data_IF_530178055225
#
_entry.id   IF_530178055225
#
_cell.length_a   1.000
_cell.length_b   1.000
_cell.length_c   1.000
_cell.angle_alpha   90.00
_cell.angle_beta   90.00
_cell.angle_gamma   90.00
#
_symmetry.space_group_name_H-M   'P 1'
#
loop_
_entity.id
_entity.type
_entity.pdbx_description
1 polymer ?
#
# COMPACT_ATOMS: atom_id res chain seq x y z
N UNK A 1 -33.91 -53.98 -0.64
CA UNK A 1 -34.59 -52.71 -1.31
C UNK A 1 -32.81 -52.16 -2.82
N UNK A 2 -32.87 -51.95 -3.51
CA UNK A 2 -32.11 -51.49 -4.32
C UNK A 2 -31.97 -50.38 -4.55
N UNK A 3 -31.01 -49.36 -4.08
CA UNK A 3 -30.37 -47.94 -3.79
C UNK A 3 -30.28 -47.81 -5.28
N UNK A 4 -30.80 -47.04 -6.13
CA UNK A 4 -30.98 -46.24 -7.20
C UNK A 4 -29.73 -45.34 -7.12
N UNK A 5 -28.25 -45.48 -7.55
CA UNK A 5 -27.53 -44.83 -7.68
C UNK A 5 -28.13 -43.62 -8.84
N UNK A 6 -27.95 -42.45 -8.81
CA UNK A 6 -28.28 -41.42 -9.67
C UNK A 6 -26.84 -40.46 -9.90
N UNK A 7 -26.07 -41.21 -11.31
CA UNK A 7 -24.95 -40.63 -11.39
C UNK A 7 -24.99 -39.02 -12.58
N UNK A 8 -24.16 -38.55 -12.02
CA UNK A 8 -24.24 -36.98 -12.75
C UNK A 8 -23.85 -37.11 -14.32
N UNK A 9 -24.97 -36.26 -15.07
CA UNK A 9 -24.62 -36.44 -16.57
C UNK A 9 -23.30 -35.37 -16.84
N UNK A 10 -22.79 -35.87 -17.84
CA UNK A 10 -21.56 -34.51 -18.49
C UNK A 10 -21.74 -33.84 -18.69
N UNK A 11 -22.88 -33.77 -19.00
CA UNK A 11 -23.53 -32.24 -19.28
C UNK A 11 -23.76 -31.09 -18.40
N UNK A 12 -24.41 -31.98 -17.49
CA UNK A 12 -24.54 -31.28 -15.71
C UNK A 12 -23.28 -30.61 -15.44
N UNK A 13 -21.97 -31.53 -15.43
CA UNK A 13 -20.74 -31.03 -14.88
C UNK A 13 -20.20 -29.79 -16.00
N UNK A 14 -20.24 -30.55 -17.66
CA UNK A 14 -19.97 -28.98 -18.60
C UNK A 14 -20.36 -27.85 -18.12
N UNK A 15 -21.94 -27.73 -18.04
CA UNK A 15 -22.40 -26.37 -17.73
C UNK A 15 -22.19 -25.91 -16.06
N UNK A 16 -21.90 -26.51 -15.01
CA UNK A 16 -21.28 -26.09 -13.68
C UNK A 16 -19.67 -25.33 -13.85
N UNK A 17 -18.92 -26.07 -15.13
CA UNK A 17 -17.53 -25.48 -15.32
C UNK A 17 -17.64 -24.57 -15.60
N UNK A 18 -18.41 -24.02 -16.89
CA UNK A 18 -19.14 -23.30 -17.66
C UNK A 18 -19.10 -21.70 -16.92
N UNK A 19 -20.04 -21.99 -16.24
CA UNK A 19 -20.44 -21.15 -15.17
C UNK A 19 -19.23 -20.42 -14.27
N UNK A 20 -18.83 -21.57 -13.53
CA UNK A 20 -17.55 -21.34 -12.36
C UNK A 20 -16.63 -20.34 -13.43
N UNK A 21 -16.39 -20.96 -14.61
CA UNK A 21 -15.50 -20.34 -15.19
C UNK A 21 -15.52 -18.64 -15.55
N UNK A 22 -16.77 -18.27 -16.25
CA UNK A 22 -17.20 -17.01 -16.24
C UNK A 22 -17.37 -16.38 -15.21
N UNK A 23 -17.88 -16.62 -13.69
CA UNK A 23 -17.53 -16.14 -12.39
C UNK A 23 -15.91 -15.49 -12.38
N UNK A 24 -15.28 -16.98 -12.38
CA UNK A 24 -14.08 -16.62 -11.91
C UNK A 24 -13.04 -16.08 -12.75
N UNK A 25 -13.02 -15.31 -14.23
CA UNK A 25 -12.70 -14.54 -14.94
C UNK A 25 -13.29 -12.92 -14.82
N UNK A 26 -14.43 -12.62 -14.00
CA UNK A 26 -14.58 -11.72 -13.54
C UNK A 26 -14.52 -11.28 -11.91
N UNK A 27 -14.43 -12.08 -11.56
CA UNK A 27 -13.52 -12.20 -9.87
C UNK A 27 -12.16 -11.99 -10.06
N UNK A 28 -11.18 -12.60 -10.34
CA UNK A 28 -9.73 -12.57 -9.83
C UNK A 28 -9.68 -10.72 -10.23
N UNK A 29 -9.94 -10.28 -11.45
CA UNK A 29 -8.93 -9.01 -11.05
C UNK A 29 -9.61 -7.84 -9.95
N UNK A 30 -11.14 -7.95 -9.87
CA UNK A 30 -11.41 -7.31 -8.62
C UNK A 30 -10.85 -7.71 -7.47
N UNK A 31 -10.62 -9.03 -6.82
CA UNK A 31 -9.71 -9.04 -5.88
C UNK A 31 -8.22 -9.31 -5.88
N UNK A 32 -7.83 -8.56 -7.29
CA UNK A 32 -5.70 -8.38 -7.16
C UNK A 32 -6.37 -6.88 -6.92
N UNK A 33 -7.11 -5.76 -7.66
CA UNK A 33 -7.11 -4.21 -7.00
C UNK A 33 -7.42 -4.56 -5.78
N UNK A 34 -8.16 -5.08 -4.82
CA UNK A 34 -8.75 -5.06 -3.68
C UNK A 34 -7.26 -5.14 -2.76
N UNK A 35 -6.59 -6.01 -3.22
CA UNK A 35 -5.42 -6.40 -2.69
C UNK A 35 -4.22 -5.47 -3.04
N UNK A 36 -4.60 -4.87 -3.98
CA UNK A 36 -3.39 -3.55 -4.44
C UNK A 36 -3.94 -2.28 -3.05
N UNK A 37 -4.99 -2.14 -3.06
CA UNK A 37 -5.35 -0.90 -2.40
C UNK A 37 -5.37 -1.10 -1.04
N UNK A 38 -5.42 -2.48 -0.92
CA UNK A 38 -5.42 -2.37 0.96
C UNK A 38 -4.05 -2.27 1.51
N UNK A 39 -2.64 -2.82 0.52
CA UNK A 39 -1.74 -2.80 0.76
C UNK A 39 -0.89 -1.57 0.77
N UNK A 40 -1.45 -0.24 -0.51
CA UNK A 40 -1.26 0.73 0.25
C UNK A 40 -2.04 1.63 1.23
N UNK A 41 -3.05 1.15 1.38
CA UNK A 41 -3.53 1.96 2.73
C UNK A 41 -2.65 1.28 4.29
N UNK A 42 -2.56 -0.09 4.04
CA UNK A 42 -1.60 -0.30 5.60
C UNK A 42 -0.49 0.27 5.26
N UNK A 43 0.30 0.65 4.33
CA UNK A 43 1.54 1.58 4.02
C UNK A 43 1.00 2.31 4.69
N UNK A 44 0.16 3.57 4.11
CA UNK A 44 -0.15 4.78 4.39
C UNK A 44 -0.07 4.88 5.40
N UNK A 45 -0.95 3.99 6.56
CA UNK A 45 -1.70 3.84 7.94
C UNK A 45 0.02 3.76 8.96
N UNK A 46 0.57 2.81 7.84
CA UNK A 46 1.95 3.00 8.72
C UNK A 46 2.76 3.62 8.73
N UNK A 47 3.05 4.34 7.87
CA UNK A 47 3.75 5.40 7.72
C UNK A 47 3.25 6.72 8.61
N UNK A 48 1.99 7.08 8.39
CA UNK A 48 1.42 8.09 8.98
C UNK A 48 1.41 8.09 10.43
N UNK A 49 1.61 6.84 11.20
CA UNK A 49 2.32 6.88 12.48
C UNK A 49 3.26 7.46 13.01
N UNK A 50 4.33 7.32 12.02
CA UNK A 50 5.51 8.50 12.64
C UNK A 50 5.50 9.78 11.99
N UNK A 51 4.21 10.58 12.26
CA UNK A 51 4.23 11.97 12.15
C UNK A 51 4.12 12.57 13.42
N UNK A 52 3.63 11.86 14.52
CA UNK A 52 3.88 11.93 15.88
C UNK A 52 5.03 12.06 16.58
N UNK A 53 6.10 11.18 16.09
CA UNK A 53 7.28 11.57 16.89
C UNK A 53 8.38 12.18 16.17
N UNK A 54 7.94 12.77 14.65
CA UNK A 54 8.65 13.91 14.41
C UNK A 54 8.04 15.01 14.36
N UNK A 55 7.08 15.52 14.56
CA UNK A 55 6.59 16.66 15.50
C UNK A 55 7.10 16.87 16.64
N UNK A 56 7.12 15.60 17.48
CA UNK A 56 8.41 15.99 18.82
C UNK A 56 9.77 16.22 18.15
N UNK A 57 10.53 15.14 17.21
CA UNK A 57 11.64 16.14 17.00
C UNK A 57 11.78 17.66 16.68
N UNK A 58 10.76 18.01 15.73
CA UNK A 58 10.63 19.37 15.03
C UNK A 58 10.49 20.54 16.75
N UNK A 59 9.64 19.91 17.48
CA UNK A 59 9.69 20.97 18.60
C UNK A 59 10.78 20.71 19.58
N UNK A 60 11.62 19.97 19.67
CA UNK A 60 12.53 19.64 20.79
C UNK A 60 13.89 20.21 19.70
N UNK A 61 13.85 20.89 18.57
CA UNK A 61 15.28 20.95 17.52
C UNK A 61 16.24 20.31 17.25
N UNK A 62 15.59 18.89 17.06
CA UNK A 62 16.25 17.88 17.37
C UNK A 62 16.11 17.53 15.53
N UNK A 63 17.14 16.51 15.22
CA UNK A 63 16.54 15.86 13.61
C UNK A 63 15.91 14.85 14.02
N UNK A 64 15.51 14.27 12.39
CA UNK A 64 14.90 13.57 12.29
C UNK A 64 15.58 11.94 11.87
N UNK A 65 16.51 11.05 12.75
CA UNK A 65 16.68 9.83 12.07
C UNK A 65 15.30 8.54 12.47
N UNK A 66 15.95 7.23 11.85
CA UNK A 66 15.10 6.32 12.11
C UNK A 66 14.97 5.80 13.36
N UNK A 67 16.06 6.09 14.20
CA UNK A 67 16.02 6.27 15.53
C UNK A 67 15.39 6.63 16.53
N UNK A 68 15.69 8.28 16.29
CA UNK A 68 14.78 9.40 16.78
C UNK A 68 13.10 9.09 16.97
N UNK A 69 12.64 8.92 15.33
CA UNK A 69 11.31 7.83 14.97
C UNK A 69 10.76 7.08 15.69
N UNK A 70 11.70 6.25 16.31
CA UNK A 70 11.31 5.24 16.21
C UNK A 70 10.86 3.61 15.37
N UNK A 71 11.80 3.89 13.94
CA UNK A 71 11.18 3.64 12.82
C UNK A 71 11.38 2.14 12.77
N UNK A 72 10.19 1.22 12.22
CA UNK A 72 10.37 -0.16 12.06
C UNK A 72 10.26 -0.57 10.73
N UNK A 73 11.08 -1.20 10.08
CA UNK A 73 10.61 -1.76 8.70
C UNK A 73 9.99 -2.69 8.70
N UNK A 74 9.00 -1.93 7.14
CA UNK A 74 7.32 -2.70 7.35
C UNK A 74 7.85 -3.93 6.05
N UNK A 75 7.49 -4.94 6.64
CA UNK A 75 7.94 -6.25 5.52
C UNK A 75 7.08 -6.14 4.01
N UNK A 76 6.01 -4.93 3.55
CA UNK A 76 5.35 -4.29 2.32
C UNK A 76 6.36 -3.50 1.92
N UNK A 77 7.64 -2.93 2.53
CA UNK A 77 8.56 -1.78 1.98
C UNK A 77 9.51 -2.07 1.80
N UNK A 78 10.26 -1.50 0.59
CA UNK A 78 11.93 -1.41 0.54
C UNK A 78 12.72 -0.58 1.13
N UNK A 79 13.98 -1.33 1.47
CA UNK A 79 14.48 -0.39 1.97
C UNK A 79 15.15 -1.54 3.66
N UNK A 80 16.42 -0.21 4.22
CA UNK A 80 16.87 -1.01 5.36
C UNK A 80 17.06 0.09 6.29
N UNK A 81 16.90 -0.35 7.98
CA UNK A 81 16.59 0.94 8.87
C UNK A 81 17.82 1.65 8.70
N UNK A 82 18.94 1.46 7.71
CA UNK A 82 20.25 2.30 7.80
C UNK A 82 19.75 3.80 6.94
N UNK A 83 18.62 3.75 5.97
CA UNK A 83 18.21 4.89 5.60
C UNK A 83 16.97 5.45 5.94
N UNK A 84 17.44 6.52 6.35
CA UNK A 84 16.47 7.35 7.26
C UNK A 84 14.94 7.59 6.12
N UNK A 85 13.56 7.27 7.01
CA UNK A 85 12.41 7.60 5.93
C UNK A 85 11.96 9.30 6.67
N UNK A 86 12.75 10.11 7.02
CA UNK A 86 12.91 11.34 7.89
C UNK A 86 13.24 12.17 7.10
N UNK A 87 13.49 13.42 7.03
CA UNK A 87 13.82 14.69 6.33
C UNK A 87 13.01 15.72 7.15
N UNK A 88 13.82 16.70 8.22
CA UNK A 88 13.68 17.57 8.48
C UNK A 88 14.52 18.80 7.64
N UNK A 89 13.91 19.95 7.27
CA UNK A 89 14.50 20.83 6.83
C UNK A 89 14.51 22.49 8.28
N UNK A 90 15.57 23.39 7.24
CA UNK A 90 16.22 24.30 8.99
C UNK A 90 14.46 25.13 8.77
N UNK A 91 13.94 25.47 7.72
CA UNK A 91 12.31 26.23 8.20
C UNK A 91 11.26 25.33 8.61
N UNK A 92 11.28 24.02 9.20
CA UNK A 92 10.32 23.42 9.53
C UNK A 92 9.92 22.17 8.68
N UNK A 93 9.71 22.25 7.58
CA UNK A 93 9.23 21.88 6.44
C UNK A 93 9.94 20.63 6.34
N UNK A 94 9.44 19.40 5.71
CA UNK A 94 10.14 18.53 5.94
C UNK A 94 9.31 16.70 5.30
N UNK A 95 9.48 15.85 5.36
CA UNK A 95 8.81 14.85 4.75
C UNK A 95 9.14 13.48 5.58
N UNK A 96 8.18 12.78 5.41
CA UNK A 96 8.46 11.08 5.58
C UNK A 96 8.29 10.68 4.57
N UNK A 97 8.77 9.26 3.86
CA UNK A 97 8.33 8.69 2.95
C UNK A 97 9.18 7.25 2.97
N UNK A 98 8.79 6.30 2.16
CA UNK A 98 8.97 4.92 2.47
C UNK A 98 8.57 4.57 0.59
N UNK A 99 9.30 3.59 0.31
CA UNK A 99 9.01 2.82 -1.07
C UNK A 99 8.23 1.36 -0.85
N UNK A 100 7.35 1.20 -1.73
CA UNK A 100 6.61 -0.23 -2.12
C UNK A 100 7.55 -1.11 -2.06
N UNK A 101 7.73 -2.34 -1.75
CA UNK A 101 8.72 -3.40 -2.40
C UNK A 101 8.53 -4.59 -0.81
N UNK A 102 9.71 -5.29 -1.36
CA UNK A 102 9.32 -6.49 -0.15
C UNK A 102 8.59 -7.55 -0.33
N UNK A 103 7.72 -8.11 0.82
CA UNK A 103 6.73 -8.67 0.51
C UNK A 103 5.30 -8.02 -0.44
N UNK A 104 5.32 -6.68 -0.93
CA UNK A 104 4.33 -6.31 -1.84
C UNK A 104 4.56 -6.46 -2.75
N UNK A 105 2.82 -6.84 -3.32
CA UNK A 105 2.39 -7.09 -4.66
C UNK A 105 3.17 -6.94 -5.73
N UNK A 106 3.95 -7.20 -6.89
CA UNK A 106 5.24 -6.69 -7.73
C UNK A 106 4.37 -5.60 -8.41
N UNK A 107 3.14 -5.22 -8.57
CA UNK A 107 3.14 -4.40 -9.55
C UNK A 107 2.92 -2.99 -8.63
N UNK A 108 2.88 -3.06 -7.26
CA UNK A 108 3.64 -1.94 -6.31
C UNK A 108 5.07 -1.59 -5.79
N UNK A 109 5.67 -2.41 -6.65
CA UNK A 109 6.90 -2.61 -6.07
C UNK A 109 7.97 -0.85 -7.10
N UNK A 110 8.57 -0.26 -6.02
CA UNK A 110 8.80 1.11 -6.60
C UNK A 110 7.74 2.55 -6.20
N UNK A 111 6.51 1.80 -5.79
CA UNK A 111 5.80 3.09 -5.26
C UNK A 111 6.00 3.93 -4.26
N UNK A 112 6.42 4.96 -4.32
CA UNK A 112 7.04 6.12 -2.89
C UNK A 112 5.36 6.73 -2.77
N UNK A 113 5.26 6.05 -1.38
CA UNK A 113 4.74 6.80 -0.15
C UNK A 113 5.18 8.19 0.51
N UNK A 114 4.53 9.32 0.65
CA UNK A 114 5.21 10.25 1.21
C UNK A 114 4.32 11.14 1.70
N UNK A 115 4.70 11.49 3.10
CA UNK A 115 4.13 12.67 3.37
C UNK A 115 4.85 14.11 3.89
N UNK A 116 4.30 15.12 3.14
CA UNK A 116 4.73 16.38 3.20
C UNK A 116 4.65 16.97 4.42
N UNK A 117 5.48 17.56 4.94
CA UNK A 117 5.15 18.70 6.08
C UNK A 117 5.03 19.92 5.33
N UNK A 118 4.50 21.19 5.64
CA UNK A 118 4.87 22.44 4.87
C UNK A 118 5.19 23.37 6.26
N UNK A 119 5.99 24.36 6.02
CA UNK A 119 6.66 25.63 7.23
C UNK A 119 5.47 25.33 8.11
N UNK A 120 4.27 25.43 7.91
CA UNK A 120 3.04 26.07 9.03
C UNK A 120 2.86 24.78 10.02
N UNK A 121 3.37 23.59 9.53
CA UNK A 121 3.13 22.39 9.78
C UNK A 121 1.97 21.56 9.66
N UNK A 122 1.43 22.08 8.36
CA UNK A 122 0.50 21.13 7.67
C UNK A 122 0.97 19.76 6.59
N UNK A 123 0.32 18.65 7.06
CA UNK A 123 0.83 17.32 6.24
C UNK A 123 -0.05 17.16 5.01
N UNK A 124 0.41 16.92 4.31
CA UNK A 124 -0.23 16.38 3.03
C UNK A 124 0.32 15.01 2.08
N UNK A 125 -0.74 14.07 2.10
CA UNK A 125 -0.28 12.55 1.54
C UNK A 125 -0.10 12.97 0.12
N UNK A 126 0.98 12.28 -0.33
CA UNK A 126 1.38 11.99 -1.71
C UNK A 126 2.17 10.39 -2.17
N UNK A 127 1.33 10.30 -3.23
CA UNK A 127 1.54 8.68 -3.65
C UNK A 127 1.96 8.94 -5.33
N UNK A 128 3.85 9.01 -5.14
CA UNK A 128 4.75 8.72 -6.53
C UNK A 128 4.33 7.74 -7.33
N UNK A 129 3.16 7.40 -8.13
CA UNK A 129 3.42 6.33 -9.11
C UNK A 129 3.90 6.20 -10.31
N UNK A 130 5.12 7.16 -10.48
CA UNK A 130 5.91 7.00 -11.44
C UNK A 130 6.31 5.52 -12.25
N UNK A 131 6.70 5.45 -10.93
CA UNK A 131 7.86 3.81 -10.80
C UNK A 131 6.59 2.59 -11.44
N UNK A 132 5.05 2.78 -11.53
CA UNK A 132 4.41 1.80 -11.33
C UNK A 132 3.48 2.13 -12.70
N UNK A 133 3.22 1.42 -13.35
CA UNK A 133 2.32 1.86 -14.82
C UNK A 133 1.02 1.14 -14.39
N UNK A 134 -0.15 1.70 -14.84
CA UNK A 134 -1.32 1.34 -14.41
C UNK A 134 -2.50 1.10 -13.43
N UNK A 135 -1.72 1.92 -12.40
CA UNK A 135 -2.08 2.08 -11.29
C UNK A 135 -3.48 2.98 -10.89
N UNK A 136 -3.43 4.28 -11.84
CA UNK A 136 -4.27 5.43 -11.22
C UNK A 136 -5.78 4.89 -11.06
N UNK A 137 -6.48 3.89 -11.29
CA UNK A 137 -7.67 3.27 -10.97
C UNK A 137 -7.67 3.06 -9.10
N UNK A 138 -6.41 2.76 -8.73
CA UNK A 138 -6.07 2.01 -7.84
C UNK A 138 -5.86 2.96 -6.49
N UNK A 139 -5.30 4.19 -6.85
CA UNK A 139 -4.94 4.93 -5.80
C UNK A 139 -5.51 5.93 -5.46
N UNK A 140 -6.85 5.95 -6.14
CA UNK A 140 -8.00 6.39 -5.37
C UNK A 140 -9.07 6.81 -3.94
N UNK A 141 -8.23 6.18 -3.44
CA UNK A 141 -8.78 5.60 -2.44
C UNK A 141 -8.31 5.95 -0.83
N UNK A 142 -6.64 6.13 -1.20
CA UNK A 142 -6.22 6.98 0.12
C UNK A 142 -6.33 8.82 0.18
N UNK A 143 -6.97 9.25 0.81
CA UNK A 143 -6.95 10.89 0.41
C UNK A 143 -5.51 11.09 0.24
N UNK A 144 -4.81 11.24 -0.56
CA UNK A 144 -3.51 11.04 -0.97
C UNK A 144 -3.63 11.78 -2.92
N UNK A 145 -2.63 13.13 -2.76
CA UNK A 145 -2.37 13.26 -4.30
C UNK A 145 -1.59 12.32 -4.56
N UNK A 146 -2.15 11.89 -6.33
CA UNK A 146 -1.36 11.40 -6.97
C UNK A 146 -0.89 11.63 -7.88
N UNK A 147 0.53 11.57 -8.13
CA UNK A 147 1.81 12.19 -9.22
C UNK A 147 2.56 10.92 -9.88
#
# INVERSE_FOLDING_TARGET
MATKNRGFTLIELMIVVAIIGILASLALPLYQDYILKTQINRAVSELAAYKAPFEAQVSNGSGVTNEDLGYVVSNITSGSGAVNIGTLNGDGSGHIQVTMGGNAHPRLSGVVLRFERDTSGRWQCVIDSSSASGLDKVFGLADCAVI
#
